data_IF_766938473418
#
_entry.id   IF_766938473418
#
_cell.length_a   1.000
_cell.length_b   1.000
_cell.length_c   1.000
_cell.angle_alpha   90.00
_cell.angle_beta   90.00
_cell.angle_gamma   90.00
#
_symmetry.space_group_name_H-M   'P 1'
#
loop_
_entity.id
_entity.type
_entity.pdbx_description
1 polymer ?
#
# COMPACT_ATOMS: atom_id res chain seq x y z
N UNK A 1 -0.44 -8.19 -18.81
CA UNK A 1 -0.12 -7.15 -17.68
C UNK A 1 -0.21 -9.34 -16.75
N UNK A 2 1.25 -9.02 -16.31
CA UNK A 2 1.64 -10.14 -15.41
C UNK A 2 0.41 -10.69 -14.12
N UNK A 3 0.26 -11.79 -13.95
CA UNK A 3 -0.52 -12.07 -12.79
C UNK A 3 -0.06 -11.23 -11.63
N UNK A 4 1.32 -11.06 -11.07
CA UNK A 4 1.47 -10.34 -9.91
C UNK A 4 1.29 -8.76 -10.03
N UNK A 5 1.16 -8.25 -11.39
CA UNK A 5 1.13 -7.17 -11.76
C UNK A 5 -0.75 -6.73 -11.36
N UNK A 6 -1.60 -7.71 -11.85
CA UNK A 6 -3.01 -7.60 -11.46
C UNK A 6 -2.79 -7.63 -9.91
N UNK A 7 -2.31 -8.97 -9.33
CA UNK A 7 -2.75 -8.99 -7.96
C UNK A 7 -2.01 -7.67 -7.06
N UNK A 8 -0.63 -6.95 -7.38
CA UNK A 8 -0.67 -5.95 -6.99
C UNK A 8 -1.87 -4.67 -7.04
N UNK A 9 -1.97 -4.94 -7.90
CA UNK A 9 -3.19 -3.56 -8.41
C UNK A 9 -4.28 -3.52 -7.21
N UNK A 10 -4.44 -4.90 -7.06
CA UNK A 10 -6.12 -5.40 -6.52
C UNK A 10 -5.26 -5.09 -4.90
N UNK A 11 -4.27 -5.29 -4.42
CA UNK A 11 -3.59 -5.31 -3.09
C UNK A 11 -3.77 -3.65 -2.57
N UNK A 12 -3.27 -2.88 -3.61
CA UNK A 12 -3.07 -1.00 -3.44
C UNK A 12 -4.30 -0.89 -3.63
N UNK A 13 -5.35 -1.23 -3.99
CA UNK A 13 -6.59 -0.65 -4.09
C UNK A 13 -7.26 -0.85 -2.72
N UNK A 14 -6.94 -2.08 -2.02
CA UNK A 14 -7.23 -2.60 -0.97
C UNK A 14 -6.19 -2.02 0.32
N UNK A 15 -5.66 -1.83 0.30
CA UNK A 15 -4.55 -0.94 1.29
C UNK A 15 -5.29 0.72 0.95
N UNK A 16 -5.25 0.72 0.14
CA UNK A 16 -6.05 2.51 0.15
C UNK A 16 -7.33 2.64 0.57
N UNK A 17 -7.97 1.78 0.44
CA UNK A 17 -8.89 1.84 1.47
C UNK A 17 -8.81 1.63 3.10
N UNK A 18 -7.69 0.67 3.36
CA UNK A 18 -7.89 0.65 4.67
C UNK A 18 -6.95 1.70 5.35
N UNK A 19 -6.52 2.45 4.51
CA UNK A 19 -6.17 3.58 5.07
C UNK A 19 -6.76 4.95 4.64
N UNK A 20 -7.63 5.15 3.90
CA UNK A 20 -8.77 5.94 3.96
C UNK A 20 -9.57 5.34 5.77
N UNK A 21 -10.53 4.26 5.85
CA UNK A 21 -11.08 4.09 6.42
C UNK A 21 -10.29 3.76 8.13
N UNK A 22 -8.51 3.61 8.34
CA UNK A 22 -8.56 3.83 9.56
C UNK A 22 -8.45 5.56 9.69
N UNK A 23 -8.30 6.68 8.91
CA UNK A 23 -7.95 7.98 8.93
C UNK A 23 -9.22 8.50 9.29
N UNK A 24 -10.57 8.08 8.56
CA UNK A 24 -11.95 8.38 8.84
C UNK A 24 -12.28 7.88 9.77
N UNK A 25 -12.10 6.95 10.47
CA UNK A 25 -12.37 6.65 12.46
C UNK A 25 -11.46 7.57 13.52
N UNK A 26 -10.14 7.89 13.39
CA UNK A 26 -9.95 8.64 13.59
C UNK A 26 -9.86 9.96 13.76
N UNK A 27 -11.05 10.54 12.51
CA UNK A 27 -11.69 11.76 12.15
C UNK A 27 -10.48 12.82 11.42
N UNK A 28 -9.18 12.38 11.12
CA UNK A 28 -8.11 12.88 10.64
C UNK A 28 -8.34 13.26 9.66
N UNK A 29 -8.06 14.59 8.74
CA UNK A 29 -7.84 14.87 7.17
C UNK A 29 -7.04 14.63 6.89
N UNK A 30 -7.18 14.46 5.36
CA UNK A 30 -5.51 13.90 4.68
C UNK A 30 -4.63 14.68 4.69
N UNK A 31 -4.62 15.96 5.21
CA UNK A 31 -3.84 17.28 5.47
C UNK A 31 -2.72 16.77 6.53
N UNK A 32 -3.79 16.53 7.82
CA UNK A 32 -3.26 16.21 9.09
C UNK A 32 -2.24 15.30 9.25
N UNK A 33 -2.67 13.92 8.29
CA UNK A 33 -1.52 12.49 8.64
C UNK A 33 -0.71 13.11 7.36
N UNK A 34 -0.74 13.22 6.21
CA UNK A 34 0.47 13.86 5.14
C UNK A 34 1.39 14.64 5.71
N UNK A 35 1.04 15.81 6.55
CA UNK A 35 1.64 16.78 7.50
C UNK A 35 2.41 15.84 8.77
N UNK A 36 1.84 15.39 8.94
CA UNK A 36 2.15 14.39 10.34
C UNK A 36 3.80 13.16 9.90
N UNK A 37 3.55 13.14 9.02
CA UNK A 37 4.48 11.97 7.98
C UNK A 37 5.23 12.71 7.15
N UNK A 38 5.50 13.99 6.59
CA UNK A 38 6.25 14.60 5.70
C UNK A 38 5.96 14.49 4.18
N UNK A 39 4.62 14.40 3.74
CA UNK A 39 4.12 13.81 2.31
C UNK A 39 3.05 15.23 2.18
N UNK A 40 2.97 15.25 0.90
CA UNK A 40 1.93 16.30 0.47
C UNK A 40 0.33 15.53 0.56
N UNK A 41 -0.50 16.32 0.88
CA UNK A 41 -1.74 16.00 0.67
C UNK A 41 -2.05 14.86 -0.41
N UNK A 42 -1.34 15.59 -1.61
CA UNK A 42 -2.16 14.49 -2.96
C UNK A 42 -1.30 13.38 -3.05
N UNK A 43 0.07 13.45 -2.22
CA UNK A 43 0.34 12.13 -2.25
C UNK A 43 -0.07 11.22 -1.65
N UNK A 44 -0.73 11.51 0.17
CA UNK A 44 -1.82 10.63 0.80
C UNK A 44 -2.92 10.43 -0.22
N UNK A 45 -3.56 10.74 -0.81
CA UNK A 45 -4.72 10.77 -1.96
C UNK A 45 -4.41 9.64 -2.67
N UNK A 46 -3.09 10.05 -3.35
CA UNK A 46 -2.92 8.89 -4.17
C UNK A 46 -2.70 7.37 -3.65
N UNK A 47 -1.94 7.53 -2.35
CA UNK A 47 -1.89 6.56 -1.32
C UNK A 47 -3.34 5.59 -1.12
N UNK A 48 -4.29 6.94 -1.03
CA UNK A 48 -5.99 6.14 -0.71
C UNK A 48 -6.47 5.86 -1.63
N UNK A 49 -6.32 6.23 -2.86
CA UNK A 49 -6.75 5.58 -4.11
C UNK A 49 -6.27 4.27 -4.51
N UNK A 50 -4.68 3.49 -3.65
CA UNK A 50 -4.38 2.52 -4.39
C UNK A 50 -3.24 2.93 -5.64
N UNK A 51 -3.12 4.16 -6.08
CA UNK A 51 -2.65 4.61 -7.61
C UNK A 51 -1.92 5.92 -7.53
N UNK A 52 -1.10 5.58 -8.34
CA UNK A 52 -0.44 7.15 -8.60
C UNK A 52 -1.12 7.85 -9.57
N UNK A 53 -1.23 7.28 -10.57
CA UNK A 53 -2.18 7.66 -12.16
C UNK A 53 -3.10 6.78 -12.45
N UNK A 54 -3.95 6.75 -13.59
CA UNK A 54 -5.23 5.59 -14.10
C UNK A 54 -4.18 4.54 -14.66
N UNK A 55 -4.39 3.04 -14.16
CA UNK A 55 -3.60 1.98 -14.53
C UNK A 55 -2.08 1.93 -13.91
N UNK A 56 -1.76 2.85 -13.06
CA UNK A 56 -0.59 2.73 -12.40
C UNK A 56 -0.63 2.34 -11.10
N UNK A 57 -1.10 1.54 -10.22
CA UNK A 57 -0.93 1.21 -9.00
C UNK A 57 0.50 1.76 -8.26
N UNK A 58 -0.30 2.09 -6.91
CA UNK A 58 0.87 3.30 -6.16
C UNK A 58 2.00 1.91 -5.21
N UNK A 59 3.23 2.16 -5.32
CA UNK A 59 4.51 1.55 -4.49
C UNK A 59 4.90 2.40 -3.65
N UNK A 60 4.49 2.44 -2.76
CA UNK A 60 5.06 3.15 -1.11
C UNK A 60 6.05 2.31 -0.58
N UNK A 61 6.92 3.05 -0.12
CA UNK A 61 8.06 1.95 0.62
C UNK A 61 7.38 1.74 2.11
N UNK A 62 8.19 1.00 2.08
CA UNK A 62 8.19 0.02 3.47
C UNK A 62 8.16 1.22 4.65
N UNK A 63 8.93 2.26 4.60
CA UNK A 63 9.22 3.60 5.66
C UNK A 63 7.67 4.39 5.53
N UNK A 64 7.10 4.54 4.40
CA UNK A 64 5.73 5.14 4.59
C UNK A 64 4.67 4.43 4.86
N UNK A 65 4.83 3.08 4.62
CA UNK A 65 3.62 2.46 5.43
C UNK A 65 3.58 2.46 6.98
N UNK A 66 4.90 2.17 7.20
CA UNK A 66 5.09 2.09 8.89
C UNK A 66 5.02 3.29 9.09
N UNK A 67 5.51 4.88 8.62
CA UNK A 67 4.66 6.14 9.30
C UNK A 67 3.21 6.24 9.19
N UNK A 68 2.70 5.93 8.29
CA UNK A 68 1.22 5.97 8.06
C UNK A 68 0.24 5.17 9.35
N UNK A 69 0.70 3.84 9.31
CA UNK A 69 0.64 3.12 10.74
C UNK A 69 0.65 3.92 11.96
N UNK A 70 1.59 4.50 12.39
CA UNK A 70 1.69 5.07 13.30
C UNK A 70 1.28 6.45 13.24
N UNK A 71 1.06 7.43 12.27
CA UNK A 71 -0.05 8.11 12.39
C UNK A 71 -1.16 7.91 12.74
N UNK A 72 -1.74 6.89 12.12
CA UNK A 72 -3.28 6.44 12.39
C UNK A 72 -2.86 5.69 13.21
N UNK A 73 -2.14 5.32 14.44
CA UNK A 73 -1.61 4.78 15.73
C UNK A 73 -2.63 3.06 15.06
N UNK A 74 -2.68 2.14 14.47
CA UNK A 74 -3.36 1.28 14.05
C UNK A 74 -1.45 0.41 13.67
N UNK A 75 -1.79 -1.01 14.22
CA UNK A 75 -1.01 -2.39 13.49
C UNK A 75 -0.32 -2.40 12.22
N UNK A 76 0.22 -2.72 12.07
CA UNK A 76 0.98 -2.94 10.17
C UNK A 76 -0.57 -4.31 9.96
N UNK A 77 -0.94 -4.81 11.39
CA UNK A 77 -1.74 -6.51 10.74
C UNK A 77 -3.07 -5.57 10.53
N UNK A 78 -3.57 -4.39 11.12
CA UNK A 78 -4.67 -3.66 10.64
C UNK A 78 -4.88 -3.58 9.73
N UNK A 79 -3.42 -2.53 9.09
CA UNK A 79 -3.79 -1.59 8.34
C UNK A 79 -3.20 -2.53 6.80
N UNK A 80 -2.29 -3.56 6.92
CA UNK A 80 -1.93 -4.24 5.91
C UNK A 80 -3.36 -5.69 5.46
N UNK A 81 -3.68 -5.74 4.10
CA UNK A 81 -4.95 -6.59 3.78
C UNK A 81 -4.45 -7.77 3.86
N UNK A 82 -5.36 -9.26 3.91
CA UNK A 82 -4.96 -10.12 3.97
C UNK A 82 -5.43 -10.73 2.75
N UNK A 83 -5.58 -11.77 1.39
CA UNK A 83 -3.82 -12.32 1.62
C UNK A 83 -3.41 -11.53 1.20
N UNK A 84 -2.08 -11.24 0.81
CA UNK A 84 -0.67 -10.64 0.52
C UNK A 84 -1.06 -10.91 -1.10
N UNK A 85 -0.02 -10.27 -1.93
CA UNK A 85 0.06 -10.66 -3.54
C UNK A 85 0.66 -12.02 -3.62
N UNK A 86 0.67 -12.87 -4.37
CA UNK A 86 1.66 -14.08 -4.82
C UNK A 86 2.55 -13.41 -5.56
N UNK A 87 4.08 -13.52 -5.11
CA UNK A 87 4.66 -12.92 -5.70
C UNK A 87 5.51 -13.60 -6.29
N UNK A 88 5.39 -14.80 -6.16
CA UNK A 88 6.06 -15.96 -6.57
C UNK A 88 5.55 -16.89 -8.02
N UNK A 89 4.02 -16.24 -8.47
CA UNK A 89 3.45 -16.38 -9.28
C UNK A 89 4.06 -16.68 -10.68
N UNK A 90 5.08 -15.50 -10.85
CA UNK A 90 5.56 -14.65 -12.17
C UNK A 90 7.00 -15.42 -11.89
N UNK A 91 7.33 -16.26 -10.77
CA UNK A 91 9.33 -15.96 -10.58
C UNK A 91 9.91 -17.20 -11.72
N UNK A 92 10.83 -17.17 -12.40
CA UNK A 92 11.13 -18.19 -12.90
C UNK A 92 11.61 -19.75 -12.09
N UNK A 93 11.20 -21.09 -12.87
CA UNK A 93 11.71 -21.60 -12.11
C UNK A 93 13.06 -22.05 -11.20
N UNK A 94 13.54 -22.41 -9.98
CA UNK A 94 14.41 -21.91 -9.27
C UNK A 94 15.34 -22.86 -10.35
N UNK A 95 17.28 -21.99 -10.65
CA UNK A 95 17.83 -22.38 -11.54
C UNK A 95 18.77 -23.53 -10.31
N UNK A 96 18.33 -24.74 -10.76
CA UNK A 96 19.15 -25.78 -10.03
C UNK A 96 20.73 -25.44 -9.98
N UNK A 97 21.64 -25.39 -8.89
CA UNK A 97 22.74 -25.13 -8.45
C UNK A 97 23.41 -26.22 -8.91
N UNK A 98 23.95 -26.22 -10.23
CA UNK A 98 24.83 -27.72 -10.62
C UNK A 98 25.71 -27.73 -9.62
N UNK A 99 25.63 -29.03 -9.30
CA UNK A 99 27.08 -29.63 -8.19
C UNK A 99 27.96 -29.65 -8.79
#
# INVERSE_FOLDING_TARGET
>A
MTTAQQDWAEYMERLGRAIHEARARRGASQEDVAAAIGISRASLQRLERGATSPGVPANPSLNHVMAIAQALDVSMDELLPQPWPDFQLDAPAPRRRRS
#
